data_IF_872796575981
#
_entry.id   IF_872796575981
#
_cell.length_a   1.000
_cell.length_b   1.000
_cell.length_c   1.000
_cell.angle_alpha   90.00
_cell.angle_beta   90.00
_cell.angle_gamma   90.00
#
_symmetry.space_group_name_H-M   'P 1'
#
loop_
_entity.id
_entity.type
_entity.pdbx_description
1 polymer ?
#
# COMPACT_ATOMS: atom_id res chain seq x y z
N UNK A 1 -0.64 -7.77 -30.86
CA UNK A 1 -0.47 -6.62 -29.91
C UNK A 1 -0.27 -7.04 -28.69
N UNK A 2 1.04 -7.11 -28.44
CA UNK A 2 1.42 -7.11 -27.06
C UNK A 2 0.77 -6.02 -26.11
N UNK A 3 0.19 -7.14 -25.31
CA UNK A 3 -0.71 -6.26 -23.83
C UNK A 3 0.56 -6.32 -22.97
N UNK A 4 1.28 -5.28 -22.98
CA UNK A 4 2.17 -4.94 -21.59
C UNK A 4 1.38 -5.27 -20.45
N UNK A 5 1.83 -5.98 -19.25
CA UNK A 5 1.15 -6.16 -18.13
C UNK A 5 0.59 -4.34 -17.54
N UNK A 6 -0.20 -3.77 -17.17
CA UNK A 6 -0.28 -2.76 -16.70
C UNK A 6 0.47 -2.39 -15.41
N UNK A 7 0.56 -3.54 -14.46
CA UNK A 7 1.57 -3.31 -12.66
C UNK A 7 2.86 -3.16 -13.35
N UNK A 8 3.58 -3.53 -14.19
CA UNK A 8 5.06 -3.87 -14.73
C UNK A 8 4.87 -2.32 -15.48
N UNK A 9 4.52 -1.96 -16.19
CA UNK A 9 4.34 -0.40 -16.88
C UNK A 9 3.82 0.42 -16.01
N UNK A 10 3.45 0.55 -15.36
CA UNK A 10 3.23 1.61 -13.54
C UNK A 10 4.70 1.47 -13.62
N UNK A 11 5.26 0.49 -12.79
CA UNK A 11 6.19 0.46 -12.01
C UNK A 11 7.37 1.22 -12.62
N UNK A 12 7.95 0.56 -13.88
CA UNK A 12 8.78 1.42 -15.06
C UNK A 12 8.33 3.12 -15.13
N UNK A 13 7.44 3.50 -15.31
CA UNK A 13 6.66 4.70 -15.54
C UNK A 13 7.13 5.58 -13.78
N UNK A 14 7.37 4.50 -12.87
CA UNK A 14 7.09 5.59 -11.88
C UNK A 14 8.86 5.51 -11.24
N UNK A 15 9.26 4.84 -11.50
CA UNK A 15 11.01 4.76 -11.58
C UNK A 15 11.61 5.74 -12.25
N UNK A 16 11.09 6.52 -13.49
CA UNK A 16 11.16 7.23 -14.35
C UNK A 16 10.76 8.77 -14.50
N UNK A 17 9.60 8.58 -13.23
CA UNK A 17 9.16 9.98 -13.08
C UNK A 17 10.07 10.33 -11.83
N UNK A 18 10.09 9.18 -10.59
CA UNK A 18 11.16 9.82 -9.43
C UNK A 18 13.01 10.04 -10.16
N UNK A 19 13.36 9.65 -10.91
CA UNK A 19 14.94 9.81 -11.39
C UNK A 19 14.31 11.46 -12.65
N UNK A 20 14.20 11.21 -13.73
CA UNK A 20 14.04 12.51 -14.82
C UNK A 20 12.81 12.96 -14.66
N UNK A 21 11.95 12.70 -14.32
CA UNK A 21 10.25 13.31 -13.92
C UNK A 21 11.04 15.21 -12.85
N UNK A 22 11.40 14.23 -11.48
CA UNK A 22 11.79 14.61 -10.37
C UNK A 22 12.67 16.23 -11.04
N UNK A 23 13.54 15.91 -11.62
CA UNK A 23 14.76 16.67 -12.14
C UNK A 23 14.07 17.93 -13.36
N UNK A 24 13.32 17.44 -14.23
CA UNK A 24 12.60 18.24 -14.93
C UNK A 24 11.00 19.14 -14.63
N UNK A 25 10.86 18.32 -13.29
CA UNK A 25 9.44 19.17 -12.53
C UNK A 25 10.13 20.39 -11.51
N UNK A 26 11.60 20.34 -11.10
CA UNK A 26 11.63 21.11 -10.06
C UNK A 26 12.69 22.24 -11.16
N UNK A 27 13.07 22.33 -12.50
CA UNK A 27 13.23 23.11 -13.28
C UNK A 27 12.55 24.05 -13.26
N UNK A 28 11.24 23.62 -14.24
CA UNK A 28 10.10 23.50 -14.67
C UNK A 28 9.53 24.84 -13.26
N UNK A 29 9.17 24.76 -12.07
CA UNK A 29 9.23 25.22 -10.66
C UNK A 29 10.29 26.52 -10.64
N UNK A 30 11.26 26.30 -10.99
CA UNK A 30 12.49 27.28 -10.56
C UNK A 30 12.56 28.69 -11.71
N UNK A 31 11.51 27.95 -13.12
CA UNK A 31 11.90 28.99 -14.36
C UNK A 31 10.56 30.26 -13.66
N UNK A 32 8.93 28.97 -13.02
CA UNK A 32 8.22 30.26 -13.07
C UNK A 32 8.13 30.80 -11.56
N UNK A 33 9.29 30.27 -10.71
CA UNK A 33 9.65 31.41 -9.54
C UNK A 33 10.30 32.93 -9.68
N UNK A 34 11.36 32.23 -11.04
CA UNK A 34 12.09 33.40 -11.39
C UNK A 34 11.53 34.35 -12.50
N UNK A 35 10.23 34.02 -13.04
CA UNK A 35 9.69 34.75 -13.81
C UNK A 35 8.77 35.48 -12.94
N UNK A 36 9.36 36.98 -13.60
CA UNK A 36 8.56 38.28 -13.29
C UNK A 36 7.65 38.28 -14.16
N UNK A 37 7.10 37.76 -14.87
CA UNK A 37 5.84 37.97 -15.80
C UNK A 37 4.69 37.11 -15.37
N UNK A 38 5.03 36.17 -14.37
CA UNK A 38 4.60 34.78 -13.96
C UNK A 38 3.47 35.66 -13.25
N UNK A 39 1.87 35.23 -13.25
CA UNK A 39 0.82 35.52 -12.25
C UNK A 39 1.61 35.30 -10.86
N UNK A 40 1.55 36.06 -9.68
CA UNK A 40 1.09 36.28 -8.28
C UNK A 40 1.11 34.58 -7.73
N UNK A 41 -0.10 34.12 -8.16
CA UNK A 41 -0.44 33.16 -7.75
C UNK A 41 0.47 31.80 -8.02
N UNK A 42 1.01 31.65 -9.01
CA UNK A 42 1.65 30.75 -10.29
C UNK A 42 3.01 30.50 -8.76
N UNK A 43 3.66 31.94 -8.86
CA UNK A 43 5.09 31.94 -8.38
C UNK A 43 5.00 31.44 -6.89
N UNK A 44 3.68 31.76 -6.08
CA UNK A 44 3.40 31.44 -4.65
C UNK A 44 3.08 29.86 -4.50
N UNK A 45 2.59 29.41 -5.73
CA UNK A 45 2.46 27.95 -5.39
C UNK A 45 3.84 27.28 -5.78
N UNK A 46 4.43 27.63 -6.93
CA UNK A 46 5.81 27.30 -7.63
C UNK A 46 6.69 27.18 -6.23
N UNK A 47 6.94 27.90 -5.69
CA UNK A 47 7.42 28.36 -3.54
C UNK A 47 7.19 27.47 -3.03
N UNK A 48 6.20 27.13 -2.75
CA UNK A 48 5.15 26.30 -1.90
C UNK A 48 5.77 24.64 -2.30
N UNK A 49 5.85 24.90 -3.31
CA UNK A 49 5.60 23.50 -3.50
C UNK A 49 7.51 22.93 -3.94
N UNK A 50 8.40 23.90 -3.78
CA UNK A 50 9.67 23.38 -3.44
C UNK A 50 9.83 23.51 -1.90
N UNK A 51 9.23 24.62 -1.50
CA UNK A 51 9.88 24.48 0.54
C UNK A 51 8.99 22.93 1.04
N UNK A 52 7.88 22.52 0.53
CA UNK A 52 7.24 21.18 0.81
C UNK A 52 8.53 20.25 0.48
N UNK A 53 9.00 20.50 -1.16
CA UNK A 53 10.20 19.05 -1.38
C UNK A 53 11.35 19.16 -0.46
N UNK A 54 11.72 20.33 0.13
CA UNK A 54 13.15 20.54 0.68
C UNK A 54 12.86 20.36 2.34
N UNK A 55 11.60 19.71 2.72
CA UNK A 55 11.20 19.81 3.97
C UNK A 55 10.92 20.86 4.59
N UNK A 56 10.68 21.94 4.63
CA UNK A 56 11.30 22.90 4.86
C UNK A 56 9.59 23.68 5.66
N UNK A 57 8.54 23.10 5.10
CA UNK A 57 7.15 23.15 5.33
C UNK A 57 6.25 21.76 5.68
N UNK A 58 7.41 20.87 6.58
CA UNK A 58 6.35 19.26 6.81
C UNK A 58 5.88 19.93 7.88
N UNK A 59 4.20 19.57 8.34
CA UNK A 59 3.42 19.93 9.28
C UNK A 59 4.15 18.12 10.18
N UNK A 60 4.97 17.47 9.65
CA UNK A 60 4.91 16.04 10.35
C UNK A 60 5.96 16.54 11.30
N UNK A 61 5.14 16.57 12.77
CA UNK A 61 6.15 16.36 13.76
C UNK A 61 7.63 15.58 13.79
N UNK A 62 9.16 15.95 13.36
CA UNK A 62 9.82 15.23 13.46
C UNK A 62 9.61 14.54 14.80
N UNK A 63 9.27 13.36 14.81
CA UNK A 63 9.73 12.80 15.91
C UNK A 63 11.12 12.31 16.26
N UNK A 64 11.52 13.00 16.96
CA UNK A 64 13.06 12.98 17.11
C UNK A 64 12.76 11.73 17.27
N UNK A 65 13.43 10.34 16.48
CA UNK A 65 13.66 9.45 17.68
C UNK A 65 14.81 9.47 18.98
N UNK A 66 13.56 9.64 20.09
CA UNK A 66 14.97 9.28 21.13
C UNK A 66 15.47 8.09 21.07
N UNK A 67 16.52 7.55 21.12
CA UNK A 67 17.29 6.24 21.44
C UNK A 67 16.43 5.63 22.48
N UNK A 68 16.01 4.15 22.00
CA UNK A 68 14.99 3.23 22.83
C UNK A 68 15.43 3.66 24.08
N UNK A 69 16.23 3.59 24.94
CA UNK A 69 17.84 3.71 26.30
C UNK A 69 16.65 5.13 26.70
N UNK A 70 16.41 5.93 26.20
CA UNK A 70 15.75 7.18 26.76
C UNK A 70 14.30 7.36 26.78
N UNK A 71 13.64 6.17 26.14
CA UNK A 71 12.00 6.04 26.20
C UNK A 71 11.42 5.49 27.50
N UNK A 72 10.46 6.42 27.74
CA UNK A 72 9.39 5.64 29.02
C UNK A 72 8.92 4.26 28.21
N UNK A 73 8.29 3.67 29.32
CA UNK A 73 7.63 2.36 28.58
C UNK A 73 6.84 2.53 28.17
N UNK A 74 5.87 3.37 28.11
CA UNK A 74 4.66 4.20 27.43
C UNK A 74 5.02 4.50 26.20
N UNK A 75 6.39 5.49 25.81
CA UNK A 75 6.75 5.61 24.63
C UNK A 75 7.13 4.67 23.64
N UNK A 76 8.17 3.29 24.44
CA UNK A 76 8.03 2.21 23.64
C UNK A 76 7.15 1.48 23.08
N UNK A 77 6.25 1.34 23.73
CA UNK A 77 4.90 0.82 23.54
C UNK A 77 3.89 1.62 22.30
N UNK A 78 4.19 2.54 22.41
CA UNK A 78 3.73 3.67 21.39
C UNK A 78 4.44 3.74 20.00
N UNK A 79 5.65 3.54 20.09
CA UNK A 79 7.15 3.24 18.86
C UNK A 79 6.79 2.21 18.70
N UNK A 80 6.75 0.80 19.01
CA UNK A 80 6.25 -0.26 18.91
C UNK A 80 4.80 -0.66 18.17
N UNK A 81 3.65 0.15 18.11
CA UNK A 81 2.94 -0.31 17.46
C UNK A 81 2.80 0.70 16.35
N UNK A 82 3.11 2.00 16.31
CA UNK A 82 3.82 2.81 15.00
C UNK A 82 4.52 1.83 14.17
N UNK A 83 5.12 1.29 14.45
CA UNK A 83 6.57 0.62 13.57
C UNK A 83 5.73 -1.27 12.67
N UNK A 84 4.89 -1.26 13.73
CA UNK A 84 4.06 -2.65 13.35
C UNK A 84 3.13 -2.13 12.33
N UNK A 85 2.27 -1.22 12.94
CA UNK A 85 1.11 -0.52 11.38
C UNK A 85 2.05 -0.19 10.14
N UNK A 86 3.60 0.52 10.44
CA UNK A 86 4.02 0.45 9.26
C UNK A 86 4.68 -1.02 8.49
N UNK A 87 5.08 -1.69 8.80
CA UNK A 87 5.47 -3.01 8.72
C UNK A 87 3.99 -3.82 7.93
N UNK A 88 2.69 -3.51 8.70
CA UNK A 88 1.61 -3.91 8.10
C UNK A 88 1.43 -3.36 7.02
N UNK A 89 1.06 -2.23 7.01
CA UNK A 89 1.05 -1.46 5.74
C UNK A 89 1.92 -1.99 4.38
N UNK A 90 3.07 -1.62 4.59
CA UNK A 90 4.05 -2.55 3.75
C UNK A 90 4.46 -4.03 3.19
N UNK A 91 3.54 -4.68 4.02
CA UNK A 91 3.42 -6.18 3.95
C UNK A 91 2.13 -6.64 3.07
N UNK A 92 1.04 -5.69 2.92
CA UNK A 92 -0.34 -5.44 3.02
C UNK A 92 -0.08 -5.30 0.85
N UNK A 93 0.94 -3.61 0.61
CA UNK A 93 1.46 -3.48 -0.62
C UNK A 93 2.17 -4.88 -1.03
N UNK A 94 2.34 -5.17 -0.74
CA UNK A 94 3.54 -6.55 -1.40
C UNK A 94 2.83 -8.07 -1.55
N UNK A 95 1.78 -8.42 -0.44
CA UNK A 95 0.50 -9.43 -0.88
C UNK A 95 -0.17 -9.07 -1.76
N UNK A 96 -0.79 -7.86 -1.88
CA UNK A 96 -1.49 -7.61 -3.15
C UNK A 96 -0.58 -7.68 -4.83
N UNK A 97 0.44 -7.93 -4.69
CA UNK A 97 0.99 -7.97 -5.86
C UNK A 97 0.93 -9.04 -6.43
N UNK A 98 0.96 -10.29 -5.21
CA UNK A 98 1.25 -11.83 -5.83
C UNK A 98 -0.08 -12.58 -6.09
N UNK A 99 -1.00 -11.98 -5.56
CA UNK A 99 -2.56 -13.51 -5.73
C UNK A 99 -3.29 -12.74 -6.90
N UNK A 100 -2.77 -12.87 -8.68
CA UNK A 100 -3.53 -13.18 -9.34
C UNK A 100 -3.33 -13.99 -10.64
N UNK A 101 -2.84 -15.48 -9.90
CA UNK A 101 -2.33 -16.64 -11.04
C UNK A 101 -3.08 -17.35 -9.95
N UNK A 102 -3.84 -18.19 -10.87
CA UNK A 102 -4.38 -19.72 -11.02
C UNK A 102 -5.42 -20.33 -9.96
N UNK A 103 -6.19 -20.08 -10.09
CA UNK A 103 -7.60 -21.04 -9.87
C UNK A 103 -7.84 -21.86 -11.09
N UNK A 104 -6.99 -22.27 -11.61
CA UNK A 104 -7.56 -23.30 -12.50
C UNK A 104 -8.52 -24.02 -12.33
N UNK A 105 -9.91 -24.18 -13.13
CA UNK A 105 -11.03 -24.84 -13.14
C UNK A 105 -10.69 -26.69 -12.81
N UNK A 106 -10.33 -27.12 -11.68
CA UNK A 106 -10.75 -28.73 -11.69
C UNK A 106 -12.29 -29.01 -11.83
N UNK A 107 -12.76 -29.11 -13.00
CA UNK A 107 -13.87 -29.74 -13.29
C UNK A 107 -13.80 -31.65 -12.90
N UNK A 108 -14.22 -31.37 -11.70
CA UNK A 108 -13.80 -33.16 -10.81
C UNK A 108 -15.61 -33.22 -11.46
N UNK A 109 -15.94 -33.46 -12.72
CA UNK A 109 -17.13 -34.14 -13.52
C UNK A 109 -17.02 -35.92 -13.13
N UNK A 110 -18.15 -36.77 -12.25
CA UNK A 110 -18.43 -38.05 -12.64
C UNK A 110 -17.83 -38.99 -11.83
N UNK A 111 -18.15 -39.86 -10.80
CA UNK A 111 -18.77 -41.19 -10.94
C UNK A 111 -19.57 -41.62 -9.62
N UNK A 112 -20.88 -41.89 -10.17
CA UNK A 112 -21.63 -42.70 -9.75
C UNK A 112 -21.14 -43.54 -8.58
N UNK A 113 -22.54 -43.74 -7.34
CA UNK A 113 -22.57 -44.88 -6.33
C UNK A 113 -23.95 -44.02 -5.59
N UNK A 114 -24.71 -45.00 -6.39
CA UNK A 114 -26.24 -45.47 -5.67
C UNK A 114 -26.03 -46.22 -4.61
N UNK A 115 -26.93 -45.56 -3.70
CA UNK A 115 -27.32 -46.21 -1.92
C UNK A 115 -28.56 -45.26 -1.40
N UNK A 116 -30.01 -45.64 -1.80
CA UNK A 116 -30.88 -45.67 -1.16
C UNK A 116 -30.58 -46.61 -0.04
N UNK A 117 -31.70 -46.60 0.98
CA UNK A 117 -31.71 -46.96 2.41
C UNK A 117 -32.40 -45.59 3.44
N UNK A 118 -33.35 -45.78 3.21
CA UNK A 118 -34.65 -45.33 4.06
C UNK A 118 -35.02 -46.49 5.16
N UNK A 119 -35.68 -45.35 6.38
CA UNK A 119 -36.09 -46.24 7.49
C UNK A 119 -35.00 -47.07 8.39
N UNK A 120 -34.61 -46.56 9.80
CA UNK A 120 -35.54 -47.52 11.34
C UNK A 120 -35.87 -46.15 12.12
N UNK A 121 -37.47 -46.43 12.44
CA UNK A 121 -37.63 -45.13 13.62
C UNK A 121 -37.61 -45.94 14.79
N UNK A 122 -38.09 -45.64 15.68
CA UNK A 122 -38.80 -46.07 17.41
C UNK A 122 -37.22 -46.96 17.63
N UNK A 123 -37.52 -47.13 19.39
CA UNK A 123 -37.87 -45.94 20.31
C UNK A 123 -37.22 -46.27 21.55
N UNK A 124 -37.04 -46.18 22.53
CA UNK A 124 -37.63 -45.86 24.30
C UNK A 124 -37.14 -47.14 24.80
N UNK A 125 -36.15 -47.54 25.59
CA UNK A 125 -36.22 -47.87 27.42
C UNK A 125 -35.61 -48.25 27.74
N UNK A 126 -35.44 -48.12 29.35
CA UNK A 126 -35.11 -48.70 30.32
C UNK A 126 -33.63 -48.94 30.88
N UNK A 127 -33.45 -48.06 32.03
CA UNK A 127 -32.84 -48.55 33.31
C UNK A 127 -31.26 -48.32 33.69
N UNK A 128 -31.02 -47.95 34.02
CA UNK A 128 -29.84 -47.79 35.38
C UNK A 128 -30.19 -46.99 36.05
#
# INVERSE_FOLDING_TARGET
MNRRDPLTSKRALMARIQTEGIEAAFEALMDVCKDKKAPAPARATAGTSIFRAGGLMSNKPEVLDKPPEEMSAAEIVARINELEAKRNGLLAGIYSDVSDDDQDDDDNDERRGEGEGDDDQTPNDLFG
#
